data_IF_804653857058
#
_entry.id   IF_804653857058
#
_cell.length_a   1.000
_cell.length_b   1.000
_cell.length_c   1.000
_cell.angle_alpha   90.00
_cell.angle_beta   90.00
_cell.angle_gamma   90.00
#
_symmetry.space_group_name_H-M   'P 1'
#
loop_
_entity.id
_entity.type
_entity.pdbx_description
1 polymer ?
#
# COMPACT_ATOMS: atom_id res chain seq x y z
N UNK A 1 -15.85 0.91 -72.93
CA UNK A 1 -15.02 0.19 -72.10
C UNK A 1 -13.92 1.93 -71.44
N UNK A 2 -14.58 3.17 -71.93
CA UNK A 2 -13.58 4.15 -71.22
C UNK A 2 -14.43 4.81 -70.02
N UNK A 3 -15.58 4.53 -69.97
CA UNK A 3 -16.66 4.87 -68.52
C UNK A 3 -16.36 3.89 -67.66
N UNK A 4 -16.29 2.94 -67.65
CA UNK A 4 -15.36 1.66 -66.61
C UNK A 4 -14.00 1.76 -65.87
N UNK A 5 -13.18 2.51 -66.52
CA UNK A 5 -12.03 2.67 -66.66
C UNK A 5 -12.05 4.09 -65.53
N UNK A 6 -12.53 5.37 -66.18
CA UNK A 6 -13.26 6.47 -65.61
C UNK A 6 -13.99 6.55 -64.34
N UNK A 7 -14.57 5.10 -64.08
CA UNK A 7 -14.78 5.22 -62.96
C UNK A 7 -13.96 4.65 -61.77
N UNK A 8 -13.35 3.57 -62.17
CA UNK A 8 -12.45 3.49 -61.22
C UNK A 8 -11.40 4.00 -61.01
N UNK A 9 -10.63 5.16 -61.79
CA UNK A 9 -10.02 6.29 -61.47
C UNK A 9 -10.86 7.32 -60.45
N UNK A 10 -11.90 7.17 -60.71
CA UNK A 10 -12.56 8.19 -59.84
C UNK A 10 -12.61 7.42 -57.94
N UNK A 11 -12.44 5.93 -57.97
CA UNK A 11 -13.04 5.50 -56.64
C UNK A 11 -11.87 5.52 -56.09
N UNK A 12 -10.44 5.03 -57.13
CA UNK A 12 -9.09 5.04 -56.84
C UNK A 12 -8.90 6.86 -55.93
N UNK A 13 -9.12 8.02 -56.54
CA UNK A 13 -9.15 9.39 -56.50
C UNK A 13 -9.54 9.38 -55.07
N UNK A 14 -11.21 8.82 -54.70
CA UNK A 14 -11.93 8.85 -53.55
C UNK A 14 -11.24 8.35 -52.22
N UNK A 15 -10.98 6.90 -52.55
CA UNK A 15 -10.00 6.39 -51.53
C UNK A 15 -8.82 6.88 -50.88
N UNK A 16 -8.10 7.40 -51.90
CA UNK A 16 -6.84 8.14 -51.84
C UNK A 16 -6.70 8.99 -50.88
N UNK A 17 -8.32 10.40 -51.85
CA UNK A 17 -8.81 11.52 -50.37
C UNK A 17 -9.24 10.71 -49.04
N UNK A 18 -9.88 10.14 -48.87
CA UNK A 18 -9.81 9.44 -47.82
C UNK A 18 -8.81 8.95 -46.43
N UNK A 19 -8.48 8.60 -47.64
CA UNK A 19 -6.72 7.42 -46.51
C UNK A 19 -6.05 8.97 -46.11
N UNK A 20 -6.08 9.83 -46.52
CA UNK A 20 -5.34 11.22 -46.52
C UNK A 20 -5.98 12.07 -45.31
N UNK A 21 -7.38 11.95 -45.41
CA UNK A 21 -8.25 12.69 -44.62
C UNK A 21 -8.21 11.68 -43.06
N UNK A 22 -8.28 10.49 -43.28
CA UNK A 22 -7.96 9.87 -42.28
C UNK A 22 -6.88 9.92 -41.55
N UNK A 23 -5.69 9.30 -42.01
CA UNK A 23 -4.45 9.99 -41.73
C UNK A 23 -4.23 11.18 -41.10
N UNK A 24 -5.02 12.37 -41.48
CA UNK A 24 -4.56 13.96 -40.74
C UNK A 24 -5.19 13.51 -39.72
N UNK A 25 -6.70 12.75 -39.62
CA UNK A 25 -7.60 13.54 -38.33
C UNK A 25 -6.81 12.21 -37.07
N UNK A 26 -5.87 11.08 -37.66
CA UNK A 26 -5.33 10.04 -36.62
C UNK A 26 -4.08 11.06 -36.09
N UNK A 27 -3.71 11.83 -36.88
CA UNK A 27 -2.15 12.74 -36.21
C UNK A 27 -2.67 13.38 -35.26
N UNK A 28 -3.63 14.31 -35.50
CA UNK A 28 -4.37 15.22 -34.43
C UNK A 28 -5.02 14.51 -33.16
N UNK A 29 -5.41 13.30 -33.51
CA UNK A 29 -5.87 12.75 -32.15
C UNK A 29 -4.48 12.00 -31.55
N UNK A 30 -3.70 11.61 -32.05
CA UNK A 30 -2.24 11.01 -31.26
C UNK A 30 -1.53 12.44 -30.75
N UNK A 31 -1.54 13.66 -31.38
CA UNK A 31 -0.99 14.90 -30.40
C UNK A 31 -2.28 15.28 -29.28
N UNK A 32 -3.25 15.14 -29.26
CA UNK A 32 -4.04 15.53 -28.02
C UNK A 32 -3.94 14.11 -27.01
N UNK A 33 -3.56 13.30 -27.38
CA UNK A 33 -3.90 12.13 -26.38
C UNK A 33 -2.89 12.10 -25.88
N UNK A 34 -1.70 12.32 -26.88
CA UNK A 34 -0.28 12.69 -25.91
C UNK A 34 -0.33 13.43 -25.15
N UNK A 35 -0.59 14.82 -25.33
CA UNK A 35 -0.76 15.80 -24.69
C UNK A 35 -1.56 15.61 -23.27
N UNK A 36 -2.97 14.48 -23.71
CA UNK A 36 -3.51 14.71 -22.31
C UNK A 36 -2.82 13.59 -21.46
N UNK A 37 -2.06 12.74 -21.59
CA UNK A 37 -1.26 11.50 -21.15
C UNK A 37 -0.42 12.28 -20.49
N UNK A 38 0.46 13.39 -21.31
CA UNK A 38 1.83 14.15 -20.74
C UNK A 38 1.06 14.48 -19.37
N UNK A 39 0.02 15.51 -19.20
CA UNK A 39 -0.80 16.01 -18.03
C UNK A 39 -1.31 15.42 -17.28
N UNK A 40 -2.02 14.16 -17.75
CA UNK A 40 -2.41 13.07 -16.53
C UNK A 40 -1.11 12.43 -15.78
N UNK A 41 -0.03 12.39 -16.11
CA UNK A 41 1.01 11.79 -15.72
C UNK A 41 1.64 12.75 -14.49
N UNK A 42 1.91 13.82 -15.02
CA UNK A 42 2.03 15.16 -13.93
C UNK A 42 1.07 15.32 -13.09
N UNK A 43 0.03 15.39 -13.18
CA UNK A 43 -1.25 15.48 -11.78
C UNK A 43 -0.75 14.39 -11.09
N UNK A 44 -0.77 13.13 -11.88
CA UNK A 44 -0.31 12.13 -10.61
C UNK A 44 0.90 11.93 -10.05
N UNK A 45 1.55 12.51 -10.84
CA UNK A 45 3.40 12.88 -9.89
C UNK A 45 3.10 13.90 -8.90
N UNK A 46 2.07 15.22 -9.16
CA UNK A 46 1.97 15.94 -7.85
C UNK A 46 0.79 15.66 -6.83
N UNK A 47 0.04 14.82 -7.21
CA UNK A 47 -0.81 14.21 -6.31
C UNK A 47 -0.34 12.97 -5.47
N UNK A 48 0.82 12.15 -5.67
CA UNK A 48 1.39 11.65 -4.59
C UNK A 48 2.68 11.88 -3.84
N UNK A 49 3.07 12.96 -4.40
CA UNK A 49 4.48 13.89 -4.00
C UNK A 49 3.55 14.53 -2.80
N UNK A 50 2.19 14.78 -2.75
CA UNK A 50 1.74 15.84 -2.08
C UNK A 50 0.84 14.34 -0.89
N UNK A 51 0.17 13.66 -1.37
CA UNK A 51 0.41 12.51 -0.24
C UNK A 51 1.37 11.77 0.50
N UNK A 52 2.92 11.71 0.21
CA UNK A 52 3.98 11.46 0.67
C UNK A 52 3.97 12.69 1.78
N UNK A 53 4.18 13.57 1.31
CA UNK A 53 4.62 14.84 2.55
C UNK A 53 3.70 15.19 3.16
N UNK A 54 2.18 14.63 3.36
CA UNK A 54 1.15 14.73 3.93
C UNK A 54 1.04 14.01 4.84
N UNK A 55 1.66 12.46 4.75
CA UNK A 55 1.24 11.27 5.29
C UNK A 55 2.89 11.33 6.26
N UNK A 56 4.00 11.95 5.79
CA UNK A 56 5.27 11.91 6.91
C UNK A 56 5.38 13.16 7.79
N UNK A 57 4.13 14.10 7.65
CA UNK A 57 3.97 15.15 8.55
C UNK A 57 2.51 14.37 9.37
N UNK A 58 1.70 13.75 9.29
CA UNK A 58 0.96 13.60 10.57
C UNK A 58 1.35 12.33 11.09
N UNK A 59 2.32 11.58 10.27
CA UNK A 59 2.89 9.87 11.17
C UNK A 59 3.94 10.83 12.56
N UNK A 60 4.29 12.02 12.36
CA UNK A 60 5.15 12.55 13.18
C UNK A 60 4.46 13.03 14.79
N UNK A 61 3.31 13.50 14.26
CA UNK A 61 2.69 14.00 15.44
C UNK A 61 1.85 13.02 16.34
N UNK A 62 1.35 11.87 15.47
CA UNK A 62 0.13 10.94 15.30
C UNK A 62 1.35 10.05 16.79
N UNK A 63 2.82 9.49 16.33
CA UNK A 63 3.48 9.06 17.01
C UNK A 63 4.00 9.89 18.49
N UNK A 64 4.15 11.03 18.03
CA UNK A 64 3.51 11.58 19.73
C UNK A 64 2.45 11.66 20.48
N UNK A 65 1.51 11.60 19.76
CA UNK A 65 0.15 11.54 20.59
C UNK A 65 -0.25 9.81 21.06
N UNK A 66 0.41 9.20 20.30
CA UNK A 66 0.95 7.54 21.06
C UNK A 66 1.95 7.44 21.98
N UNK A 67 2.49 8.00 22.09
CA UNK A 67 4.04 8.11 22.60
C UNK A 67 3.09 8.94 24.18
N UNK A 68 2.48 10.00 24.10
CA UNK A 68 2.24 10.45 25.56
C UNK A 68 1.42 9.65 25.73
N UNK A 69 0.26 9.12 25.09
CA UNK A 69 -0.71 8.46 25.64
C UNK A 69 -0.64 7.14 26.60
N UNK A 70 0.95 5.97 25.83
CA UNK A 70 1.51 4.67 26.17
C UNK A 70 1.81 5.21 27.63
N UNK A 71 3.05 6.64 28.05
CA UNK A 71 3.27 7.09 28.98
C UNK A 71 2.27 7.37 30.03
N UNK A 72 0.61 7.74 29.35
CA UNK A 72 -0.40 7.86 30.19
C UNK A 72 -0.72 6.54 30.60
N UNK A 73 -0.70 5.90 30.25
CA UNK A 73 -1.13 4.57 30.21
C UNK A 73 -0.40 3.80 31.83
N UNK A 74 0.64 4.19 31.22
CA UNK A 74 2.15 3.65 32.88
C UNK A 74 1.87 4.12 34.03
N UNK A 75 1.35 5.59 33.57
CA UNK A 75 1.55 6.36 35.11
C UNK A 75 -0.10 6.20 35.65
N UNK A 76 -1.13 5.69 35.15
CA UNK A 76 -2.24 5.15 35.20
C UNK A 76 -2.04 3.83 36.10
N UNK A 77 -1.36 3.15 35.67
CA UNK A 77 -1.49 1.84 35.99
C UNK A 77 -1.70 1.13 37.60
N UNK A 78 -0.82 1.76 38.43
CA UNK A 78 -1.17 1.33 39.80
C UNK A 78 -1.98 2.29 40.53
N UNK A 79 -2.95 3.52 40.02
CA UNK A 79 -4.15 4.13 40.18
C UNK A 79 -5.18 3.39 40.13
N UNK A 80 -5.73 3.37 41.26
CA UNK A 80 -7.10 2.52 41.82
C UNK A 80 -8.65 3.66 41.87
N UNK A 81 -9.45 3.49 41.30
CA UNK A 81 -10.26 4.59 41.64
C UNK A 81 -11.50 4.40 40.57
N UNK A 82 -13.08 4.97 40.44
CA UNK A 82 -13.79 4.81 39.39
C UNK A 82 -13.61 5.98 38.30
N UNK A 83 -12.93 6.98 38.42
CA UNK A 83 -12.14 8.14 37.76
C UNK A 83 -11.14 7.85 36.69
N UNK A 84 -9.85 7.45 37.82
CA UNK A 84 -8.76 6.56 37.16
C UNK A 84 -9.27 5.12 36.18
N UNK A 85 -10.05 4.58 36.34
CA UNK A 85 -10.57 3.83 35.04
C UNK A 85 -11.19 4.41 34.19
N UNK A 86 -11.39 5.10 34.31
CA UNK A 86 -12.48 6.13 33.43
C UNK A 86 -10.98 6.89 31.97
N UNK A 87 -10.16 7.45 33.22
CA UNK A 87 -9.13 8.17 32.00
C UNK A 87 -8.27 6.61 31.76
N UNK A 88 -8.25 5.45 32.07
CA UNK A 88 -7.39 4.69 31.62
C UNK A 88 -8.27 4.35 30.00
N UNK A 89 -9.45 4.04 30.18
CA UNK A 89 -10.27 3.68 28.67
C UNK A 89 -10.30 4.87 28.34
N UNK A 90 -9.84 6.20 28.21
CA UNK A 90 -9.66 7.24 27.30
C UNK A 90 -8.36 7.24 26.73
N UNK A 91 -7.08 6.89 27.62
CA UNK A 91 -6.00 6.50 26.67
C UNK A 91 -5.96 5.59 26.31
N UNK A 92 -6.22 4.44 26.68
CA UNK A 92 -6.87 3.03 25.27
C UNK A 92 -7.14 3.40 24.41
N UNK A 93 -8.30 4.33 24.42
CA UNK A 93 -9.00 4.89 23.13
C UNK A 93 -8.45 5.94 22.14
N UNK A 94 -7.53 6.51 22.82
CA UNK A 94 -6.79 7.50 21.72
C UNK A 94 -5.80 6.36 21.56
N UNK A 95 -4.77 5.82 21.89
CA UNK A 95 -4.21 4.39 21.61
C UNK A 95 -4.47 4.46 20.00
N UNK A 96 -5.77 3.30 20.18
CA UNK A 96 -6.39 2.53 19.36
C UNK A 96 -6.69 3.60 17.91
N UNK A 97 -7.57 4.71 18.36
CA UNK A 97 -7.92 5.88 17.47
C UNK A 97 -6.85 6.08 16.37
N UNK A 98 -5.45 6.52 16.80
CA UNK A 98 -4.54 7.32 16.49
C UNK A 98 -3.50 6.24 15.93
N UNK A 99 -3.57 4.91 16.31
CA UNK A 99 -2.80 3.60 15.38
C UNK A 99 -3.74 3.31 13.97
N UNK A 100 -4.98 3.64 14.72
CA UNK A 100 -5.78 2.70 13.00
C UNK A 100 -5.73 4.39 12.36
N UNK A 101 -5.68 5.85 13.09
CA UNK A 101 -5.43 6.36 11.46
C UNK A 101 -4.22 6.35 11.00
N UNK A 102 -3.26 5.85 11.97
CA UNK A 102 -1.69 5.87 10.91
C UNK A 102 -2.00 4.60 10.00
N UNK A 103 -2.84 3.93 10.30
CA UNK A 103 -2.78 2.15 9.10
C UNK A 103 -3.53 2.93 7.88
N UNK A 104 -4.38 3.63 8.02
CA UNK A 104 -5.41 4.32 7.10
C UNK A 104 -4.43 5.25 6.23
N UNK A 105 -3.73 5.94 6.62
CA UNK A 105 -2.85 6.99 6.20
C UNK A 105 -2.02 6.28 5.18
N UNK A 106 -1.39 5.28 5.97
CA UNK A 106 -0.32 4.14 5.35
C UNK A 106 -0.94 3.47 3.77
N UNK A 107 -2.61 3.04 4.39
CA UNK A 107 -2.91 2.14 3.09
C UNK A 107 -3.02 3.55 1.93
N UNK A 108 -3.76 4.31 1.99
CA UNK A 108 -3.83 5.64 1.15
C UNK A 108 -2.58 6.05 0.22
N UNK A 109 -1.02 5.73 1.31
CA UNK A 109 -0.48 5.98 0.10
C UNK A 109 0.14 5.19 -0.60
N UNK A 110 0.12 3.54 -0.23
CA UNK A 110 0.29 2.28 -0.78
C UNK A 110 -0.68 2.52 -2.02
N UNK A 111 -1.42 2.56 -2.04
CA UNK A 111 -2.46 3.04 -3.15
C UNK A 111 -2.00 3.82 -3.78
N UNK A 112 -1.60 5.43 -3.47
CA UNK A 112 -1.56 6.17 -4.62
C UNK A 112 -0.07 5.98 -5.68
N UNK A 113 0.32 5.01 -4.64
CA UNK A 113 1.81 4.10 -5.24
C UNK A 113 1.58 3.30 -6.33
N UNK A 114 0.83 2.47 -6.21
CA UNK A 114 0.02 1.57 -6.92
C UNK A 114 -0.31 1.92 -7.72
N UNK A 115 -1.19 3.20 -8.16
CA UNK A 115 -1.59 3.77 -9.17
C UNK A 115 -0.93 4.40 -10.10
N UNK A 116 0.00 5.15 -9.39
CA UNK A 116 1.06 5.98 -10.00
C UNK A 116 1.84 4.98 -11.06
N UNK A 117 2.43 3.80 -10.32
CA UNK A 117 3.50 2.54 -10.63
C UNK A 117 4.32 2.46 -10.49
N UNK A 118 4.60 3.10 -9.26
CA UNK A 118 6.01 3.53 -8.32
C UNK A 118 5.97 2.39 -7.29
N UNK A 119 5.03 1.31 -7.44
CA UNK A 119 5.11 0.19 -6.21
C UNK A 119 6.85 -0.86 -6.63
N UNK A 120 7.86 -0.06 -6.19
CA UNK A 120 9.07 -0.83 -6.43
C UNK A 120 8.86 -2.39 -5.56
N UNK A 121 8.75 -3.33 -5.95
CA UNK A 121 8.39 -4.50 -5.53
C UNK A 121 10.30 -5.64 -5.13
N UNK A 122 10.12 -5.07 -4.10
CA UNK A 122 11.86 -5.80 -3.38
C UNK A 122 11.82 -7.22 -3.25
N UNK A 123 12.21 -8.13 -4.23
CA UNK A 123 11.90 -9.45 -3.98
C UNK A 123 13.48 -9.75 -3.99
N UNK A 124 13.50 -10.13 -2.63
CA UNK A 124 15.05 -10.69 -1.86
C UNK A 124 14.90 -11.78 -1.44
N UNK A 125 15.87 -12.83 -1.26
CA UNK A 125 15.86 -14.06 -0.76
C UNK A 125 15.84 -13.69 0.78
N UNK A 126 15.29 -14.12 1.45
CA UNK A 126 14.58 -13.67 3.24
C UNK A 126 14.42 -15.08 4.06
N UNK A 127 15.13 -15.50 5.17
CA UNK A 127 15.66 -16.55 6.30
C UNK A 127 13.81 -16.46 6.71
N UNK A 128 13.18 -17.63 6.35
CA UNK A 128 12.08 -17.77 6.89
C UNK A 128 11.99 -18.15 8.73
N UNK A 129 13.20 -18.30 9.28
CA UNK A 129 13.57 -18.39 10.35
C UNK A 129 13.29 -17.22 11.43
N UNK A 130 14.22 -16.22 10.59
CA UNK A 130 14.73 -14.64 10.86
C UNK A 130 13.33 -14.01 11.09
N UNK A 131 12.51 -13.90 9.74
CA UNK A 131 11.14 -12.88 9.92
C UNK A 131 10.08 -13.67 10.94
N UNK A 132 10.49 -15.20 11.13
CA UNK A 132 9.19 -15.38 12.49
C UNK A 132 10.06 -15.49 13.86
N UNK A 133 11.13 -15.03 13.90
CA UNK A 133 11.80 -14.38 15.45
C UNK A 133 11.50 -13.36 15.22
N UNK A 134 11.69 -12.20 14.32
CA UNK A 134 11.16 -10.83 14.32
C UNK A 134 10.06 -10.50 14.80
N UNK A 135 8.72 -11.56 13.93
CA UNK A 135 7.53 -11.42 13.98
C UNK A 135 7.35 -11.24 15.64
N UNK A 136 7.44 -12.54 16.37
CA UNK A 136 7.55 -12.84 17.72
C UNK A 136 7.88 -12.12 18.27
N UNK A 137 9.03 -11.12 18.14
CA UNK A 137 9.85 -10.44 18.94
C UNK A 137 8.91 -9.39 19.40
N UNK A 138 8.12 -8.63 18.03
CA UNK A 138 7.28 -7.66 17.84
C UNK A 138 6.34 -7.98 18.41
N UNK A 139 5.37 -9.19 18.66
CA UNK A 139 4.57 -9.63 19.34
C UNK A 139 4.45 -9.93 21.02
N UNK A 140 5.83 -10.08 21.24
CA UNK A 140 6.21 -10.71 22.81
C UNK A 140 6.01 -9.61 23.74
N UNK A 141 5.38 -8.15 23.82
CA UNK A 141 5.10 -7.51 24.45
C UNK A 141 3.13 -7.67 24.77
N UNK A 142 2.98 -8.10 23.73
CA UNK A 142 0.89 -8.00 23.73
C UNK A 142 0.59 -9.59 24.21
N UNK A 143 1.94 -10.30 23.92
CA UNK A 143 1.80 -11.61 24.69
C UNK A 143 1.90 -11.76 26.27
N UNK A 144 3.10 -11.22 26.57
CA UNK A 144 3.05 -10.99 28.29
C UNK A 144 1.62 -10.46 28.28
N UNK A 145 1.52 -9.09 27.97
CA UNK A 145 0.45 -8.74 28.58
C UNK A 145 -0.91 -9.67 28.48
N UNK A 146 -1.14 -10.34 27.70
CA UNK A 146 -2.13 -11.47 27.89
C UNK A 146 -2.08 -12.30 28.10
N UNK A 147 -0.92 -13.10 29.00
CA UNK A 147 -0.72 -14.45 29.12
C UNK A 147 -0.33 -15.20 28.29
N UNK A 148 -0.31 -15.13 26.85
CA UNK A 148 -0.18 -16.10 25.83
C UNK A 148 0.90 -16.60 25.43
N UNK A 149 1.17 -17.86 25.41
CA UNK A 149 2.03 -18.59 25.41
C UNK A 149 2.54 -18.81 23.55
N UNK A 150 3.34 -18.37 23.02
CA UNK A 150 3.60 -18.47 21.54
C UNK A 150 4.79 -19.35 21.54
N UNK A 151 4.62 -20.66 20.64
CA UNK A 151 5.64 -21.32 20.33
C UNK A 151 5.78 -21.39 19.10
N UNK A 152 7.25 -21.37 18.60
CA UNK A 152 7.35 -21.48 17.02
C UNK A 152 8.14 -22.63 17.21
N UNK A 153 7.66 -23.53 16.11
CA UNK A 153 8.60 -24.69 15.52
C UNK A 153 8.92 -24.58 14.27
N UNK A 154 10.36 -23.83 13.90
CA UNK A 154 11.02 -24.07 12.55
C UNK A 154 11.55 -25.32 11.99
N UNK A 155 11.64 -25.95 11.23
CA UNK A 155 12.50 -27.16 10.75
C UNK A 155 13.85 -26.91 10.38
N UNK A 156 14.88 -26.99 10.31
CA UNK A 156 16.24 -27.05 10.62
C UNK A 156 16.22 -27.18 9.08
N UNK A 157 17.73 -26.18 8.63
CA UNK A 157 18.03 -25.78 7.44
C UNK A 157 16.82 -25.01 6.53
N UNK A 158 15.95 -24.52 6.36
CA UNK A 158 14.92 -24.25 5.79
C UNK A 158 15.82 -23.23 4.47
N UNK A 159 15.59 -23.89 3.49
CA UNK A 159 15.79 -22.30 2.51
C UNK A 159 15.58 -21.16 2.45
N UNK A 160 16.74 -20.42 2.09
CA UNK A 160 16.04 -19.12 1.79
C UNK A 160 14.66 -18.90 0.64
N UNK A 161 13.94 -18.59 1.23
CA UNK A 161 12.47 -18.56 0.10
C UNK A 161 12.45 -17.08 -0.79
N UNK A 162 12.70 -17.28 -1.95
CA UNK A 162 12.18 -15.64 -2.73
C UNK A 162 10.50 -15.60 -2.66
N UNK A 163 10.08 -14.85 -1.96
CA UNK A 163 9.07 -14.51 -1.84
C UNK A 163 8.30 -14.41 -3.05
N UNK A 164 7.56 -14.90 -3.66
CA UNK A 164 6.26 -15.12 -4.91
C UNK A 164 4.75 -15.15 -4.17
N UNK A 165 3.99 -13.85 -5.09
CA UNK A 165 3.00 -13.92 -4.42
C UNK A 165 2.09 -14.53 -4.32
N UNK A 166 2.34 -16.11 -4.64
CA UNK A 166 1.23 -17.31 -4.14
C UNK A 166 1.48 -18.46 -3.61
N UNK A 167 2.77 -18.30 -2.91
CA UNK A 167 3.26 -19.74 -2.18
C UNK A 167 3.83 -19.27 -0.77
N UNK A 168 3.27 -18.92 -0.04
CA UNK A 168 3.36 -19.20 1.22
C UNK A 168 3.32 -20.72 1.65
N UNK A 169 4.27 -21.38 2.01
CA UNK A 169 4.36 -22.69 2.19
C UNK A 169 4.39 -22.56 3.84
N UNK A 170 3.22 -23.33 4.50
CA UNK A 170 2.96 -23.89 5.16
C UNK A 170 3.78 -22.89 6.73
N UNK A 171 3.72 -22.20 7.19
CA UNK A 171 3.95 -21.87 8.65
C UNK A 171 3.05 -22.11 9.62
N UNK A 172 3.31 -22.56 10.49
CA UNK A 172 1.74 -22.99 11.87
C UNK A 172 2.27 -22.18 12.84
N UNK A 173 1.90 -21.09 13.42
CA UNK A 173 1.51 -20.58 14.79
C UNK A 173 0.56 -21.27 15.54
N UNK A 174 1.12 -21.25 16.42
CA UNK A 174 0.07 -22.10 17.73
C UNK A 174 0.05 -21.38 18.60
N UNK A 175 -1.16 -20.83 19.27
CA UNK A 175 -1.43 -20.10 20.52
C UNK A 175 -2.11 -20.71 21.57
N UNK A 176 -1.48 -20.56 22.71
CA UNK A 176 -2.21 -21.71 23.58
C UNK A 176 -2.43 -20.56 24.65
N UNK A 177 -3.21 -20.75 25.80
CA UNK A 177 -3.23 -20.00 27.14
C UNK A 177 -2.37 -20.58 27.96
N UNK A 178 -2.11 -19.91 28.68
CA UNK A 178 -1.08 -20.00 30.23
C UNK A 178 -1.67 -20.48 30.81
N UNK A 179 -2.12 -22.09 31.21
CA UNK A 179 -2.40 -22.58 32.60
C UNK A 179 -1.87 -21.69 34.19
#
# INVERSE_FOLDING_TARGET
MSDTFNRMVQTLKESQDQLRTVNKTMDLKLVELSRSNVALHETNKIKNEFLANVSHELRTPLNSIVGFAEVLEETLRERTGPVDEKRKRYVANIIISSRHLLDLINDLLDLAKIEAGRMDLHIAPMSVADTVEGLVTLMRPQTERRKIKVTITVQPNLPMVKPMPESFSRCSLTFSPTL
#
